data_IF_451991566126
#
_entry.id   IF_451991566126
#
_cell.length_a   1.000
_cell.length_b   1.000
_cell.length_c   1.000
_cell.angle_alpha   90.00
_cell.angle_beta   90.00
_cell.angle_gamma   90.00
#
_symmetry.space_group_name_H-M   'P 1'
#
loop_
_entity.id
_entity.type
_entity.pdbx_description
1 polymer ?
#
# COMPACT_ATOMS: atom_id res chain seq x y z
N UNK A 1 6.15 -1.46 -14.81
CA UNK A 1 5.43 -0.37 -14.93
C UNK A 1 5.71 1.42 -15.07
N UNK A 2 5.72 2.02 -16.54
CA UNK A 2 6.23 3.16 -16.41
C UNK A 2 4.99 3.98 -15.45
N UNK A 3 5.74 5.45 -15.52
CA UNK A 3 4.61 6.46 -15.05
C UNK A 3 3.35 6.92 -15.80
N UNK A 4 3.54 6.96 -16.90
CA UNK A 4 3.25 7.43 -17.98
C UNK A 4 1.95 6.26 -18.31
N UNK A 5 1.73 4.80 -17.98
CA UNK A 5 1.23 4.12 -17.92
C UNK A 5 0.13 4.04 -16.67
N UNK A 6 0.69 3.97 -15.88
CA UNK A 6 -0.01 4.33 -14.56
C UNK A 6 -1.18 5.12 -14.46
N UNK A 7 -2.27 4.45 -13.38
CA UNK A 7 -3.98 4.83 -13.88
C UNK A 7 -4.62 4.28 -12.37
N UNK A 8 -5.40 5.50 -12.19
CA UNK A 8 -6.30 5.33 -10.85
C UNK A 8 -6.29 3.66 -10.61
N UNK A 9 -6.92 2.74 -11.97
CA UNK A 9 -7.18 1.56 -11.66
C UNK A 9 -6.05 0.50 -11.46
N UNK A 10 -4.48 1.20 -11.44
CA UNK A 10 -3.51 0.50 -10.85
C UNK A 10 -3.54 0.77 -9.87
N UNK A 11 -3.74 1.99 -8.82
CA UNK A 11 -4.07 2.01 -7.59
C UNK A 11 -5.21 1.78 -6.68
N UNK A 12 -6.24 1.87 -7.61
CA UNK A 12 -7.16 0.60 -6.63
C UNK A 12 -7.13 -0.86 -6.80
N UNK A 13 -5.96 -1.50 -7.93
CA UNK A 13 -5.77 -2.81 -7.93
C UNK A 13 -4.54 -2.91 -6.66
N UNK A 14 -3.89 -2.44 -6.44
CA UNK A 14 -2.68 -2.05 -5.48
C UNK A 14 -3.60 -2.29 -4.13
N UNK A 15 -4.56 -1.14 -3.80
CA UNK A 15 -5.51 -1.16 -2.73
C UNK A 15 -6.02 -2.59 -2.48
N UNK A 16 -6.76 -3.16 -3.46
CA UNK A 16 -7.30 -4.63 -3.32
C UNK A 16 -6.53 -5.75 -2.96
N UNK A 17 -4.76 -5.68 -3.36
CA UNK A 17 -3.95 -6.65 -2.97
C UNK A 17 -3.81 -6.49 -1.24
N UNK A 18 -3.75 -5.31 -0.81
CA UNK A 18 -3.90 -4.50 0.19
C UNK A 18 -4.56 -5.60 0.95
N UNK A 19 -5.86 -5.30 0.68
CA UNK A 19 -7.51 -5.71 1.30
C UNK A 19 -6.99 -7.31 1.35
N UNK A 20 -6.70 -8.24 0.49
CA UNK A 20 -6.46 -9.30 0.16
C UNK A 20 -5.57 -9.87 1.14
N UNK A 21 -4.51 -9.15 1.53
CA UNK A 21 -3.51 -9.84 2.31
C UNK A 21 -3.12 -9.44 3.37
N UNK A 22 -3.47 -7.92 3.69
CA UNK A 22 -3.15 -6.84 5.28
C UNK A 22 -4.79 -7.22 5.87
N UNK A 23 -5.98 -7.09 4.83
CA UNK A 23 -7.30 -7.27 5.47
C UNK A 23 -7.28 -5.32 5.66
N UNK A 24 -8.46 -4.78 5.68
CA UNK A 24 -8.92 -3.69 5.81
C UNK A 24 -9.56 -3.44 7.19
N UNK A 25 -9.07 -2.72 8.24
CA UNK A 25 -9.72 -2.33 9.89
C UNK A 25 -10.95 -1.50 9.26
N UNK A 26 -12.08 -2.23 10.18
CA UNK A 26 -13.38 -1.81 10.57
C UNK A 26 -13.51 -0.63 10.23
N UNK A 27 -12.55 0.44 10.50
CA UNK A 27 -12.98 1.69 10.08
C UNK A 27 -12.21 2.40 8.83
N UNK A 28 -11.30 1.58 8.45
CA UNK A 28 -10.43 2.10 7.28
C UNK A 28 -10.83 1.65 5.84
N UNK A 29 -12.00 0.91 6.05
CA UNK A 29 -12.73 0.37 4.65
C UNK A 29 -13.98 1.67 3.91
N UNK A 30 -13.55 2.47 5.00
CA UNK A 30 -14.92 3.92 4.48
C UNK A 30 -13.90 4.86 4.37
N UNK A 31 -12.51 5.42 4.60
CA UNK A 31 -11.88 6.47 4.21
C UNK A 31 -10.77 6.71 3.98
N UNK A 32 -10.58 5.24 3.23
CA UNK A 32 -8.97 5.30 2.20
C UNK A 32 -8.89 4.82 0.64
N UNK A 33 -10.89 4.96 0.28
CA UNK A 33 -10.88 4.45 -1.05
C UNK A 33 -11.15 6.11 -1.94
N UNK A 34 -10.18 7.15 -0.79
CA UNK A 34 -11.07 8.69 -1.19
C UNK A 34 -10.18 9.85 -1.93
N UNK A 35 -9.08 8.86 -2.12
CA UNK A 35 -8.55 9.28 -3.18
C UNK A 35 -7.30 8.98 -4.18
N UNK A 36 -7.55 7.90 -5.18
CA UNK A 36 -6.59 7.33 -6.39
C UNK A 36 -6.31 8.36 -7.05
N UNK A 37 -7.23 9.71 -7.29
CA UNK A 37 -6.83 11.10 -8.23
C UNK A 37 -5.41 11.32 -7.66
N UNK A 38 -5.59 11.71 -6.57
CA UNK A 38 -4.70 12.42 -5.55
C UNK A 38 -2.75 11.99 -5.46
N UNK A 39 -3.09 10.51 -5.07
CA UNK A 39 -1.59 10.04 -5.16
C UNK A 39 -1.29 9.85 -6.57
N UNK A 40 -1.80 9.71 -7.52
CA UNK A 40 -2.07 9.52 -9.21
C UNK A 40 -1.03 10.92 -9.61
N UNK A 41 -2.18 12.12 -9.04
CA UNK A 41 -1.19 13.46 -9.13
C UNK A 41 0.18 13.53 -8.40
N UNK A 42 0.22 13.75 -7.51
CA UNK A 42 1.53 13.76 -6.65
C UNK A 42 2.56 12.66 -6.65
N UNK A 43 2.04 11.77 -7.43
CA UNK A 43 3.00 11.06 -8.12
C UNK A 43 3.30 11.54 -9.51
N UNK A 44 2.83 12.09 -10.50
CA UNK A 44 2.72 12.59 -11.70
C UNK A 44 3.46 13.73 -11.36
N UNK A 45 3.43 14.50 -10.36
CA UNK A 45 3.66 16.08 -10.16
C UNK A 45 5.42 16.15 -9.45
N UNK A 46 5.26 15.20 -8.77
CA UNK A 46 6.27 14.81 -7.56
C UNK A 46 7.38 13.54 -7.56
N UNK A 47 7.05 12.57 -8.25
CA UNK A 47 7.73 11.03 -8.26
C UNK A 47 6.91 10.55 -7.07
N UNK A 48 6.40 11.02 -6.77
CA UNK A 48 5.93 10.30 -4.89
C UNK A 48 4.64 10.67 -4.76
N UNK A 49 3.68 9.11 -4.54
CA UNK A 49 2.26 10.05 -3.72
C UNK A 49 2.41 8.87 -2.79
N UNK A 50 1.32 8.66 -1.58
CA UNK A 50 0.84 8.10 -0.34
C UNK A 50 -0.13 7.63 0.18
N UNK A 51 -0.61 6.55 0.25
CA UNK A 51 -1.52 6.07 0.91
C UNK A 51 -1.11 5.97 2.59
N UNK A 52 -2.18 5.86 3.71
CA UNK A 52 -2.15 6.15 4.66
C UNK A 52 -3.03 5.18 5.01
N UNK A 53 -3.04 3.46 5.75
CA UNK A 53 -3.71 2.13 5.49
C UNK A 53 -3.27 1.38 7.17
N UNK A 54 -4.77 1.43 7.74
CA UNK A 54 -4.83 0.27 9.10
C UNK A 54 -5.16 -1.13 8.35
N UNK A 55 -4.93 -2.09 8.76
CA UNK A 55 -5.19 -3.65 8.76
C UNK A 55 -6.41 -3.55 9.89
N UNK A 56 -6.80 -5.26 9.68
CA UNK A 56 -7.21 -5.56 10.88
C UNK A 56 -6.90 -6.29 11.59
N UNK A 57 -5.22 -6.15 11.71
CA UNK A 57 -4.80 -6.25 12.84
C UNK A 57 -3.86 -5.36 13.73
N UNK A 58 -4.50 -4.02 13.74
CA UNK A 58 -4.18 -2.89 13.73
C UNK A 58 -2.92 -2.55 13.46
N UNK A 59 -2.55 -2.95 12.43
CA UNK A 59 -0.98 -2.38 11.57
C UNK A 59 -1.47 -0.69 10.94
N UNK A 60 -1.31 0.42 11.44
CA UNK A 60 -0.96 1.24 10.73
C UNK A 60 0.14 1.65 10.04
N UNK A 61 -0.13 1.50 8.38
CA UNK A 61 0.91 1.28 7.35
C UNK A 61 0.74 2.15 6.05
N UNK A 62 1.83 2.45 5.82
CA UNK A 62 2.03 3.73 4.64
C UNK A 62 2.53 2.92 3.57
N UNK A 63 1.96 3.23 1.96
CA UNK A 63 2.15 2.77 1.15
C UNK A 63 2.44 3.86 -0.01
N UNK A 64 3.76 3.81 -0.02
CA UNK A 64 4.23 5.07 -0.95
C UNK A 64 4.80 4.20 -2.54
N UNK A 65 4.02 5.03 -3.43
CA UNK A 65 4.02 5.03 -5.01
C UNK A 65 5.25 6.67 -5.17
N UNK A 66 6.30 5.52 -5.55
CA UNK A 66 7.79 6.23 -5.88
C UNK A 66 8.35 5.67 -7.72
N UNK A 67 8.62 6.78 -8.12
CA UNK A 67 9.54 6.46 -9.49
C UNK A 67 11.17 6.07 -9.27
N UNK A 68 11.28 5.33 -9.95
CA UNK A 68 12.69 5.07 -9.98
C UNK A 68 13.75 6.14 -11.17
N UNK A 69 15.06 6.08 -11.35
CA UNK A 69 15.31 7.18 -12.73
C UNK A 69 15.12 6.88 -13.50
N UNK A 70 14.28 5.76 -13.80
CA UNK A 70 13.75 5.07 -15.34
C UNK A 70 12.60 5.18 -15.48
N UNK A 71 11.81 6.14 -14.79
CA UNK A 71 10.85 6.29 -14.71
C UNK A 71 9.45 5.14 -14.48
N UNK A 72 10.25 3.88 -13.89
CA UNK A 72 9.28 3.13 -13.71
C UNK A 72 9.00 3.02 -11.84
N UNK A 73 7.55 2.46 -11.50
CA UNK A 73 6.65 2.88 -10.63
C UNK A 73 7.08 1.93 -9.78
N UNK A 74 7.72 2.53 -8.28
CA UNK A 74 8.20 0.98 -7.47
C UNK A 74 7.56 1.46 -6.18
N UNK A 75 7.34 0.33 -5.02
CA UNK A 75 6.17 0.66 -4.38
C UNK A 75 7.04 0.30 -2.77
N UNK A 76 7.03 1.37 -1.84
CA UNK A 76 7.72 1.07 -0.60
C UNK A 76 6.61 0.92 0.71
N UNK A 77 6.41 0.41 1.24
CA UNK A 77 5.40 -0.45 2.14
C UNK A 77 6.06 -0.49 3.57
N UNK A 78 5.56 0.88 4.14
CA UNK A 78 5.80 1.11 5.61
C UNK A 78 4.81 0.39 6.70
N UNK A 79 4.85 -0.31 7.86
CA UNK A 79 4.24 -0.52 8.94
C UNK A 79 4.48 -0.10 10.03
N UNK A 80 3.70 0.46 11.02
CA UNK A 80 4.07 0.07 13.00
C UNK A 80 3.13 -0.63 12.94
N UNK A 81 3.23 -1.21 14.47
CA UNK A 81 2.20 -1.94 15.21
C UNK A 81 2.29 -1.06 16.46
N UNK A 82 1.50 -1.16 17.06
CA UNK A 82 0.86 -0.48 18.67
C UNK A 82 1.81 -1.57 19.24
N UNK A 83 3.03 -1.69 19.91
CA UNK A 83 3.69 -2.19 21.03
C UNK A 83 3.19 -2.74 21.91
N UNK A 84 1.86 -2.22 22.29
CA UNK A 84 0.87 -2.23 23.87
C UNK A 84 0.17 -3.03 23.23
N UNK A 85 -0.17 -3.54 21.99
CA UNK A 85 -1.07 -4.86 21.46
C UNK A 85 -0.45 -6.25 22.18
N UNK A 86 -0.75 -6.64 23.40
CA UNK A 86 -0.24 -7.57 23.90
C UNK A 86 0.30 -8.99 23.05
N UNK A 87 -0.20 -9.16 21.57
CA UNK A 87 -0.25 -10.24 20.90
C UNK A 87 0.66 -10.78 20.20
N UNK A 88 2.20 -11.41 20.37
CA UNK A 88 3.16 -10.97 19.34
C UNK A 88 2.78 -12.51 18.06
N UNK A 89 1.67 -13.29 18.18
CA UNK A 89 0.99 -14.26 17.12
C UNK A 89 0.78 -12.71 16.25
N UNK A 90 -0.06 -12.28 16.35
CA UNK A 90 -0.79 -11.30 15.46
C UNK A 90 0.29 -10.46 15.17
N UNK A 91 1.45 -9.65 15.66
CA UNK A 91 2.29 -9.19 15.37
C UNK A 91 3.41 -10.34 13.99
N UNK A 92 3.66 -11.51 14.17
CA UNK A 92 3.84 -12.06 12.84
C UNK A 92 3.38 -12.54 11.89
N UNK A 93 1.92 -12.87 11.64
CA UNK A 93 0.67 -13.16 10.96
C UNK A 93 0.84 -11.72 10.46
N UNK A 94 0.93 -10.33 10.61
CA UNK A 94 0.57 -8.90 10.20
C UNK A 94 1.86 -8.51 9.33
N UNK A 95 3.41 -9.17 10.13
CA UNK A 95 4.74 -8.42 8.97
C UNK A 95 4.64 -9.57 7.70
N UNK A 96 4.35 -11.14 7.81
CA UNK A 96 4.12 -12.04 7.17
C UNK A 96 2.99 -11.27 5.85
N UNK A 97 1.61 -11.15 6.33
CA UNK A 97 0.66 -10.15 5.49
C UNK A 97 1.79 -9.25 4.50
N UNK A 98 2.15 -8.23 5.04
CA UNK A 98 3.36 -7.06 4.36
C UNK A 98 4.16 -8.00 3.53
N UNK A 99 4.52 -8.52 4.04
CA UNK A 99 5.34 -9.37 2.78
C UNK A 99 5.07 -9.40 1.43
N UNK A 100 4.11 -10.38 2.11
CA UNK A 100 2.99 -11.18 0.58
C UNK A 100 2.57 -9.83 -0.43
N UNK A 101 1.67 -9.02 0.19
CA UNK A 101 1.63 -7.68 0.20
C UNK A 101 2.48 -7.14 -0.82
N UNK A 102 3.74 -7.08 -0.66
CA UNK A 102 4.88 -6.10 -1.15
C UNK A 102 5.09 -6.77 -2.72
N UNK A 103 5.25 -8.15 -2.61
CA UNK A 103 5.97 -9.08 -3.04
C UNK A 103 4.62 -9.15 -4.62
N UNK A 104 3.35 -9.40 -4.04
CA UNK A 104 2.04 -9.55 -5.01
C UNK A 104 2.11 -7.80 -5.85
N UNK A 105 2.59 -6.71 -5.44
CA UNK A 105 2.28 -5.33 -6.02
C UNK A 105 3.71 -5.51 -6.75
N UNK A 106 4.94 -5.80 -6.49
CA UNK A 106 6.08 -5.88 -7.09
C UNK A 106 5.53 -6.65 -8.81
N UNK A 107 5.26 -7.74 -8.24
CA UNK A 107 4.70 -8.46 -9.49
C UNK A 107 4.07 -7.89 -10.57
N UNK A 108 2.78 -7.55 -9.62
CA UNK A 108 1.95 -6.77 -10.51
C UNK A 108 2.17 -5.79 -11.03
N UNK A 109 3.28 -4.46 -10.50
CA UNK A 109 3.72 -3.33 -11.54
C UNK A 109 4.68 -3.97 -12.33
N UNK A 110 5.61 -5.08 -12.08
CA UNK A 110 6.23 -5.55 -13.31
C UNK A 110 6.35 -5.98 -14.49
N UNK A 111 4.64 -6.63 -14.66
CA UNK A 111 4.27 -7.30 -15.49
C UNK A 111 3.25 -6.03 -16.43
#
# INVERSE_FOLDING_TARGET
MKLENLTEKHLIKVMGLYEKHCGLGRDFANTMFQYPETVLQDLKKYGRGEYRVGSKWDMHSKIYFETDFEGNVVVRFNSNFDPRDRKGREYKTAEKAGEKFVESVTQYLNH
#
